data_IF_029346841224
#
_entry.id   IF_029346841224
#
_cell.length_a   1.000
_cell.length_b   1.000
_cell.length_c   1.000
_cell.angle_alpha   90.00
_cell.angle_beta   90.00
_cell.angle_gamma   90.00
#
_symmetry.space_group_name_H-M   'P 1'
#
loop_
_entity.id
_entity.type
_entity.pdbx_description
1 polymer ?
#
# COMPACT_ATOMS: atom_id res chain seq x y z
N UNK A 1 11.89 0.50 -2.82
CA UNK A 1 10.78 0.71 -2.16
C UNK A 1 11.42 1.17 -0.56
N UNK A 2 11.50 0.23 0.33
CA UNK A 2 11.51 -0.57 1.77
C UNK A 2 12.31 0.76 2.72
N UNK A 3 13.57 1.40 1.78
CA UNK A 3 14.66 2.38 2.07
C UNK A 3 13.85 3.60 2.24
N UNK A 4 12.98 3.64 1.25
CA UNK A 4 12.16 5.30 0.85
C UNK A 4 11.41 5.39 2.00
N UNK A 5 10.28 3.65 2.09
CA UNK A 5 9.62 3.79 2.71
C UNK A 5 9.71 3.97 4.62
N UNK A 6 11.10 3.74 4.90
CA UNK A 6 11.93 4.00 6.14
C UNK A 6 12.08 5.26 6.72
N UNK A 7 12.27 6.20 5.78
CA UNK A 7 12.81 7.61 5.44
C UNK A 7 11.18 8.32 5.49
N UNK A 8 10.44 8.01 4.75
CA UNK A 8 9.24 9.24 4.86
C UNK A 8 7.73 7.73 4.97
N UNK A 9 7.69 7.27 6.10
CA UNK A 9 6.33 6.29 6.26
C UNK A 9 4.78 6.85 6.00
N UNK A 10 4.77 8.02 6.11
CA UNK A 10 3.79 8.63 5.84
C UNK A 10 3.21 9.45 4.88
N UNK A 11 2.31 9.04 4.21
CA UNK A 11 2.31 9.72 2.95
C UNK A 11 0.39 10.00 2.39
N UNK A 12 0.17 10.94 1.83
CA UNK A 12 -1.42 11.41 1.20
C UNK A 12 -1.84 11.16 -0.37
N UNK A 13 -2.79 10.31 -0.34
CA UNK A 13 -2.86 9.22 -1.88
C UNK A 13 -4.18 9.39 -2.18
N UNK A 14 -4.29 10.43 -3.66
CA UNK A 14 -5.81 10.82 -4.08
C UNK A 14 -5.83 9.47 -5.43
N UNK A 15 -7.37 9.47 -4.56
CA UNK A 15 -8.07 7.93 -5.70
C UNK A 15 -9.19 8.79 -5.93
N UNK A 16 -9.04 8.41 -7.46
CA UNK A 16 -10.52 9.30 -8.24
C UNK A 16 -11.93 8.33 -7.32
N UNK A 17 -12.86 9.34 -7.57
CA UNK A 17 -13.77 8.47 -6.98
C UNK A 17 -14.68 8.61 -8.65
N UNK A 18 -15.26 7.24 -9.02
CA UNK A 18 -16.40 6.91 -9.99
C UNK A 18 -17.59 7.05 -9.53
N UNK A 19 -18.59 8.48 -9.30
CA UNK A 19 -19.53 8.78 -8.97
C UNK A 19 -20.41 7.49 -9.50
N UNK A 20 -21.14 6.74 -9.36
CA UNK A 20 -22.51 6.10 -9.51
C UNK A 20 -23.72 6.74 -9.79
N UNK A 21 -23.96 8.19 -9.76
CA UNK A 21 -25.23 8.70 -9.40
C UNK A 21 -25.33 9.22 -10.82
N UNK A 22 -26.23 7.96 -11.47
CA UNK A 22 -27.30 8.22 -12.46
C UNK A 22 -28.28 9.44 -12.01
N UNK A 23 -27.81 10.81 -12.25
CA UNK A 23 -28.69 11.86 -12.24
C UNK A 23 -28.74 12.47 -13.11
N UNK A 24 -29.57 12.39 -13.91
CA UNK A 24 -29.84 13.10 -15.45
C UNK A 24 -30.01 14.74 -15.74
N UNK A 25 -29.32 14.87 -14.88
CA UNK A 25 -29.39 16.57 -15.06
C UNK A 25 -27.74 16.55 -15.25
N UNK A 26 -26.63 16.42 -15.41
CA UNK A 26 -25.30 16.52 -15.59
C UNK A 26 -24.89 16.61 -16.80
N UNK A 27 -25.99 16.95 -18.09
CA UNK A 27 -25.25 17.20 -19.16
C UNK A 27 -24.19 17.93 -20.09
N UNK A 28 -23.63 18.66 -18.87
CA UNK A 28 -23.50 19.96 -19.23
C UNK A 28 -22.02 20.67 -18.03
N UNK A 29 -21.36 19.83 -17.70
CA UNK A 29 -20.34 20.31 -16.42
C UNK A 29 -19.33 19.23 -17.35
N UNK A 30 -18.35 19.76 -17.56
CA UNK A 30 -16.74 19.17 -17.69
C UNK A 30 -16.59 17.98 -16.81
N UNK A 31 -16.29 16.84 -16.79
CA UNK A 31 -16.47 15.74 -16.47
C UNK A 31 -15.37 16.08 -14.72
N UNK A 32 -16.32 16.55 -13.69
CA UNK A 32 -15.48 17.02 -12.55
C UNK A 32 -15.17 15.77 -12.22
N UNK A 33 -13.99 15.10 -11.84
CA UNK A 33 -13.18 13.92 -11.31
C UNK A 33 -13.25 14.50 -10.45
N UNK A 34 -14.28 13.88 -9.30
CA UNK A 34 -13.75 13.73 -7.79
C UNK A 34 -12.93 12.91 -7.28
N UNK A 35 -11.70 13.09 -6.13
CA UNK A 35 -10.72 12.56 -5.61
C UNK A 35 -11.36 12.66 -4.28
N UNK A 36 -11.03 11.61 -3.53
CA UNK A 36 -11.10 10.95 -2.04
C UNK A 36 -9.37 10.77 -1.98
N UNK A 37 -9.14 11.71 -0.56
CA UNK A 37 -7.49 11.08 0.12
C UNK A 37 -7.59 10.49 1.23
N UNK A 38 -6.89 9.26 0.61
CA UNK A 38 -6.48 8.30 1.74
C UNK A 38 -4.94 8.99 2.70
N UNK A 39 -4.75 9.22 3.95
CA UNK A 39 -3.49 8.95 4.26
C UNK A 39 -3.34 7.45 4.62
N UNK A 40 -1.83 7.77 4.45
CA UNK A 40 -1.01 6.06 4.04
C UNK A 40 0.54 5.79 4.95
N UNK A 41 0.37 5.17 5.48
CA UNK A 41 0.81 5.01 7.28
C UNK A 41 1.61 3.59 6.67
N UNK A 42 3.13 3.57 7.18
CA UNK A 42 4.45 2.67 6.73
C UNK A 42 4.71 2.12 8.27
N UNK A 43 3.90 0.77 8.72
CA UNK A 43 4.84 0.15 9.89
C UNK A 43 5.40 -0.68 9.42
N UNK A 44 6.64 -0.91 10.37
CA UNK A 44 7.90 -2.15 10.16
C UNK A 44 7.80 -2.66 11.26
N UNK A 45 7.77 -4.25 11.28
CA UNK A 45 8.25 -5.32 11.57
C UNK A 45 9.49 -5.56 11.79
N UNK A 46 9.68 -6.56 12.54
CA UNK A 46 11.32 -7.55 12.59
C UNK A 46 11.40 -8.35 11.72
N UNK A 47 12.43 -8.49 10.91
CA UNK A 47 12.80 -9.41 9.81
C UNK A 47 12.58 -10.73 10.00
N UNK A 48 11.91 -11.34 9.14
CA UNK A 48 11.36 -13.02 9.88
C UNK A 48 12.39 -13.97 9.42
N UNK A 49 13.02 -14.96 9.85
CA UNK A 49 14.05 -15.77 10.61
C UNK A 49 14.08 -16.27 8.62
N UNK A 50 15.33 -16.38 8.41
CA UNK A 50 15.48 -17.19 6.92
C UNK A 50 15.00 -18.55 7.15
N UNK A 51 14.60 -19.14 6.44
CA UNK A 51 13.70 -20.54 6.20
C UNK A 51 14.86 -21.45 5.89
N UNK A 52 15.03 -22.57 7.13
CA UNK A 52 16.28 -23.62 6.84
C UNK A 52 15.85 -25.19 6.39
N UNK A 53 16.20 -25.99 5.18
CA UNK A 53 15.45 -27.02 5.39
C UNK A 53 15.85 -27.96 6.26
N UNK A 54 14.72 -28.41 6.71
CA UNK A 54 15.22 -29.23 8.00
C UNK A 54 15.07 -28.75 9.86
N UNK A 55 14.11 -27.58 9.57
CA UNK A 55 13.37 -27.22 10.94
C UNK A 55 12.41 -26.60 10.86
N UNK A 56 11.49 -27.33 10.35
CA UNK A 56 10.51 -27.87 10.37
C UNK A 56 9.72 -27.76 11.75
N UNK A 57 9.78 -26.85 12.59
CA UNK A 57 9.04 -26.61 14.16
C UNK A 57 7.27 -26.27 13.51
N UNK A 58 6.73 -27.63 13.15
CA UNK A 58 5.18 -27.43 12.80
C UNK A 58 4.69 -26.95 11.42
N UNK A 59 5.13 -27.10 10.43
CA UNK A 59 5.08 -27.56 9.39
C UNK A 59 4.18 -28.59 8.51
N UNK A 60 2.79 -29.08 8.23
CA UNK A 60 2.58 -30.25 7.29
C UNK A 60 3.14 -30.89 6.18
N UNK A 61 3.85 -29.68 5.82
CA UNK A 61 4.74 -30.22 4.48
C UNK A 61 5.84 -31.04 4.56
N UNK A 62 5.79 -32.10 3.97
CA UNK A 62 6.92 -32.86 3.17
C UNK A 62 8.21 -31.85 2.84
N UNK A 63 9.43 -31.87 3.78
CA UNK A 63 10.38 -31.36 2.90
C UNK A 63 10.80 -31.74 1.68
N UNK A 64 10.99 -31.02 0.89
CA UNK A 64 11.60 -31.31 -0.82
C UNK A 64 12.78 -31.39 -0.96
N UNK A 65 13.42 -32.71 -0.88
CA UNK A 65 15.21 -33.00 -0.44
C UNK A 65 15.58 -32.19 -1.49
N UNK A 66 16.58 -31.52 -0.53
CA UNK A 66 17.76 -30.11 -0.80
C UNK A 66 18.06 -30.23 -2.58
N UNK A 67 17.99 -29.60 -3.91
CA UNK A 67 17.97 -29.44 -4.74
C UNK A 67 19.81 -29.04 -4.59
N UNK A 68 20.66 -30.09 -5.59
CA UNK A 68 21.84 -29.90 -4.91
C UNK A 68 23.06 -29.32 -5.52
N UNK A 69 21.85 -27.80 -5.41
CA UNK A 69 23.00 -26.94 -6.13
C UNK A 69 22.40 -25.21 -5.15
N UNK A 70 21.68 -25.75 -4.71
CA UNK A 70 21.13 -24.57 -3.98
C UNK A 70 22.33 -23.23 -3.04
N UNK A 71 22.91 -22.15 -3.25
CA UNK A 71 23.56 -21.50 -2.34
C UNK A 71 22.51 -21.76 -1.44
N UNK A 72 23.93 -21.47 -0.06
CA UNK A 72 23.00 -21.03 1.56
C UNK A 72 22.73 -19.57 1.27
N UNK A 73 21.11 -18.99 1.90
CA UNK A 73 21.26 -18.03 1.69
C UNK A 73 22.25 -17.26 2.89
N UNK A 74 23.01 -16.18 1.94
CA UNK A 74 24.22 -15.69 2.39
C UNK A 74 23.49 -14.43 3.03
N UNK A 75 22.31 -13.81 3.03
CA UNK A 75 21.59 -12.51 3.31
C UNK A 75 20.40 -12.99 4.20
N UNK A 76 20.38 -11.77 5.24
CA UNK A 76 18.92 -11.88 5.88
C UNK A 76 18.01 -11.59 5.66
N UNK A 77 16.85 -11.89 5.43
CA UNK A 77 15.29 -10.94 4.73
C UNK A 77 15.06 -9.67 5.70
N UNK A 78 14.82 -8.70 4.77
CA UNK A 78 14.09 -7.80 4.73
C UNK A 78 13.31 -7.41 5.98
N UNK A 79 12.93 -6.27 6.14
CA UNK A 79 12.05 -6.03 7.47
C UNK A 79 10.51 -6.23 7.27
N UNK A 80 9.74 -7.16 7.69
CA UNK A 80 8.26 -7.26 7.43
C UNK A 80 7.86 -5.50 7.97
N UNK A 81 6.79 -5.55 6.62
CA UNK A 81 5.78 -4.20 6.78
C UNK A 81 4.56 -4.02 6.39
N UNK A 82 3.88 -3.43 7.29
CA UNK A 82 2.40 -3.16 6.86
C UNK A 82 1.69 -2.01 6.55
N UNK A 83 1.36 -1.54 5.53
CA UNK A 83 0.79 0.02 5.08
C UNK A 83 -0.90 0.00 5.55
N UNK A 84 -1.53 1.09 5.93
CA UNK A 84 -2.44 1.10 6.25
C UNK A 84 -3.19 2.94 5.38
N UNK A 85 -4.31 2.11 5.02
CA UNK A 85 -4.90 2.92 4.35
C UNK A 85 -6.04 3.77 4.97
N UNK A 86 -6.07 4.70 5.70
CA UNK A 86 -7.66 5.52 6.28
C UNK A 86 -7.71 6.80 5.22
N UNK A 87 -9.29 6.66 5.24
CA UNK A 87 -9.90 7.90 4.74
C UNK A 87 -8.87 9.69 5.47
N UNK A 88 -8.84 10.40 4.80
CA UNK A 88 -7.98 11.65 5.28
C UNK A 88 -9.07 12.71 6.01
N UNK A 89 -10.08 12.39 5.69
CA UNK A 89 -10.91 13.21 6.34
C UNK A 89 -11.72 12.72 8.01
N UNK A 90 -11.58 11.17 7.77
CA UNK A 90 -11.50 10.03 8.98
C UNK A 90 -10.42 10.55 9.59
N UNK A 91 -9.45 10.41 9.53
CA UNK A 91 -8.10 11.00 9.79
C UNK A 91 -8.04 12.43 10.81
N UNK A 92 -8.55 13.17 9.96
CA UNK A 92 -8.36 14.37 10.66
C UNK A 92 -9.38 14.24 11.87
N UNK A 93 -10.27 13.61 11.47
CA UNK A 93 -11.58 14.07 12.95
C UNK A 93 -11.11 12.71 14.10
N UNK A 94 -10.90 11.48 13.96
CA UNK A 94 -10.44 10.61 15.01
C UNK A 94 -8.82 10.05 15.49
N UNK A 95 -8.15 10.68 14.28
CA UNK A 95 -6.26 10.59 14.46
C UNK A 95 -6.05 8.88 14.39
N UNK A 96 -5.29 8.38 15.88
CA UNK A 96 -5.15 7.18 15.60
C UNK A 96 -6.27 6.27 16.15
N UNK A 97 -7.54 6.79 16.03
CA UNK A 97 -8.55 5.65 16.51
C UNK A 97 -9.44 5.52 15.09
N UNK A 98 -8.97 6.23 14.05
CA UNK A 98 -9.95 6.33 12.75
C UNK A 98 -9.50 4.44 11.84
N UNK A 99 -10.22 4.25 11.69
CA UNK A 99 -10.78 2.75 11.19
C UNK A 99 -10.15 2.63 9.48
N UNK A 100 -8.67 1.78 9.27
CA UNK A 100 -8.15 1.81 8.63
C UNK A 100 -9.14 1.17 7.24
N UNK A 101 -9.41 1.32 5.98
CA UNK A 101 -10.17 1.01 5.10
C UNK A 101 -8.93 -0.18 4.11
N UNK A 102 -7.98 -0.06 4.21
CA UNK A 102 -7.08 -0.89 3.36
C UNK A 102 -5.81 -1.15 4.08
N UNK A 103 -5.46 -2.65 4.39
CA UNK A 103 -4.47 -2.87 5.11
C UNK A 103 -3.80 -3.70 4.05
N UNK A 104 -2.26 -3.22 3.82
CA UNK A 104 -1.42 -4.13 3.34
C UNK A 104 -0.18 -4.21 3.83
N UNK A 105 -0.08 -5.88 3.95
CA UNK A 105 1.03 -6.85 4.45
C UNK A 105 1.91 -7.39 3.51
N UNK A 106 3.21 -6.99 3.69
CA UNK A 106 4.32 -7.47 2.76
C UNK A 106 5.74 -8.32 3.82
N UNK A 107 5.17 -10.10 3.10
CA UNK A 107 5.88 -10.93 3.68
C UNK A 107 7.04 -11.07 3.36
N UNK A 108 8.36 -11.17 3.73
CA UNK A 108 9.77 -11.15 2.96
C UNK A 108 10.49 -12.71 3.35
N UNK A 109 10.00 -13.97 3.86
CA UNK A 109 10.33 -14.26 4.61
C UNK A 109 11.03 -15.83 3.20
N UNK A 110 9.93 -15.23 2.09
CA UNK A 110 11.11 -16.19 0.87
C UNK A 110 11.68 -15.06 -0.23
N UNK A 111 12.06 -14.02 0.47
CA UNK A 111 13.10 -12.94 -0.41
C UNK A 111 14.26 -13.61 -0.74
N UNK A 112 14.76 -14.07 0.46
CA UNK A 112 16.58 -14.63 0.26
C UNK A 112 16.38 -16.15 -0.19
N UNK A 113 15.45 -16.53 -0.29
CA UNK A 113 15.27 -18.34 -1.14
C UNK A 113 14.68 -17.96 -2.48
N UNK A 114 13.87 -17.37 -2.58
CA UNK A 114 12.99 -17.43 -3.96
C UNK A 114 13.18 -16.55 -4.54
N UNK A 115 13.33 -15.09 -4.25
CA UNK A 115 13.33 -13.40 -4.65
C UNK A 115 11.98 -13.24 -4.34
N UNK A 116 11.11 -13.60 -3.80
CA UNK A 116 9.50 -13.23 -3.92
C UNK A 116 9.20 -12.78 -2.64
N UNK A 117 8.41 -11.47 -2.48
CA UNK A 117 7.92 -10.81 -1.10
C UNK A 117 6.30 -11.15 -1.50
N UNK A 118 5.85 -11.97 -0.76
CA UNK A 118 4.24 -12.37 -0.69
C UNK A 118 3.52 -10.86 0.08
N UNK A 119 2.85 -10.55 -0.97
CA UNK A 119 1.37 -9.40 -0.07
C UNK A 119 0.14 -9.68 -0.25
N UNK A 120 -0.18 -9.49 0.66
CA UNK A 120 -1.52 -9.77 1.44
C UNK A 120 -2.84 -8.29 2.02
N UNK A 121 -3.37 -8.19 1.08
CA UNK A 121 -4.22 -7.23 1.22
C UNK A 121 -5.89 -7.47 1.69
N UNK A 122 -6.09 -6.75 2.74
CA UNK A 122 -7.50 -6.93 3.20
C UNK A 122 -7.81 -5.62 3.66
N UNK A 123 -9.57 -5.90 2.79
CA UNK A 123 -10.74 -4.54 2.94
C UNK A 123 -11.13 -4.57 4.71
N UNK A 124 -11.49 -3.66 5.32
CA UNK A 124 -12.01 -4.10 6.52
C UNK A 124 -13.82 -3.70 6.08
N UNK A 125 -14.31 -4.74 6.36
CA UNK A 125 -15.53 -4.97 6.63
C UNK A 125 -16.42 -3.71 7.42
N UNK A 126 -17.52 -3.70 6.88
CA UNK A 126 -18.49 -2.55 7.51
C UNK A 126 -19.12 -3.09 8.64
N UNK A 127 -19.50 -2.14 9.90
CA UNK A 127 -19.57 -2.68 10.74
C UNK A 127 -21.23 -3.33 11.28
N UNK A 128 -21.96 -3.28 10.00
CA UNK A 128 -23.32 -3.84 10.13
C UNK A 128 -23.14 -5.29 8.72
N UNK A 129 -22.00 -5.64 8.16
CA UNK A 129 -22.34 -6.32 7.42
C UNK A 129 -22.41 -7.65 7.64
N UNK A 130 -24.04 -8.45 7.06
CA UNK A 130 -24.17 -9.69 7.47
C UNK A 130 -22.98 -11.04 6.46
N UNK A 131 -22.57 -11.93 7.54
CA UNK A 131 -21.51 -13.03 6.76
C UNK A 131 -22.19 -13.53 5.27
N UNK A 132 -22.97 -13.18 4.84
CA UNK A 132 -23.97 -13.52 3.55
C UNK A 132 -23.61 -12.08 2.70
N UNK A 133 -23.46 -11.07 3.25
CA UNK A 133 -23.46 -10.06 2.34
C UNK A 133 -22.23 -9.04 2.80
N UNK A 134 -20.95 -9.48 2.76
CA UNK A 134 -20.01 -8.55 2.99
C UNK A 134 -20.01 -7.48 2.40
N UNK A 135 -20.62 -6.23 2.55
CA UNK A 135 -20.09 -4.98 2.42
C UNK A 135 -18.50 -4.46 2.98
N UNK A 136 -18.27 -3.76 2.47
CA UNK A 136 -16.69 -3.63 2.55
C UNK A 136 -16.54 -2.00 2.79
N UNK A 137 -15.61 -1.01 3.23
CA UNK A 137 -15.45 0.39 3.50
C UNK A 137 -15.33 0.70 1.94
N UNK A 138 -14.27 -0.20 1.55
CA UNK A 138 -14.05 0.29 -0.09
C UNK A 138 -14.29 -0.70 -1.10
N UNK A 139 -14.08 -0.47 -2.58
CA UNK A 139 -14.25 -1.05 -3.59
C UNK A 139 -13.27 -1.75 -3.73
N UNK A 140 -13.50 -2.84 -4.56
CA UNK A 140 -11.68 -4.12 -4.54
C UNK A 140 -10.93 -3.16 -5.35
N UNK A 141 -11.51 -2.32 -6.72
CA UNK A 141 -10.62 -1.31 -7.53
C UNK A 141 -9.80 -0.06 -7.06
N UNK A 142 -10.61 0.61 -5.97
CA UNK A 142 -9.79 1.40 -4.95
C UNK A 142 -8.60 0.54 -4.45
N UNK A 143 -8.98 0.00 -3.76
CA UNK A 143 -7.96 -0.90 -3.06
C UNK A 143 -6.85 -1.42 -4.24
N UNK A 144 -7.07 -1.52 -5.30
CA UNK A 144 -5.77 -2.04 -6.05
C UNK A 144 -5.67 -0.96 -6.54
N UNK A 145 -6.21 0.18 -6.93
CA UNK A 145 -5.39 1.89 -7.26
C UNK A 145 -4.57 2.18 -6.12
N UNK A 146 -5.06 1.82 -4.70
CA UNK A 146 -4.32 2.52 -3.75
C UNK A 146 -3.04 1.51 -3.50
N UNK A 147 -2.70 -0.22 -4.19
CA UNK A 147 -1.60 -0.56 -3.91
C UNK A 147 -0.61 -0.07 -5.16
N UNK A 148 -1.93 0.33 -6.25
CA UNK A 148 -0.30 0.73 -7.13
C UNK A 148 -0.57 2.34 -6.93
N UNK A 149 -0.52 3.06 -6.33
CA UNK A 149 -0.48 4.23 -6.44
C UNK A 149 0.69 4.00 -5.12
N UNK A 150 0.90 3.00 -4.08
CA UNK A 150 2.47 2.75 -3.13
C UNK A 150 3.46 2.49 -3.87
N UNK A 151 3.21 1.65 -5.30
CA UNK A 151 4.38 1.70 -6.08
C UNK A 151 5.08 3.10 -6.75
N UNK A 152 3.94 3.50 -7.41
CA UNK A 152 3.90 4.82 -8.31
C UNK A 152 5.02 6.07 -7.07
N UNK A 153 4.62 6.04 -6.15
CA UNK A 153 5.40 7.01 -5.25
C UNK A 153 6.23 6.51 -4.43
N UNK A 154 6.83 4.93 -4.21
CA UNK A 154 7.58 4.69 -3.26
C UNK A 154 8.96 3.47 -4.39
N UNK A 155 8.47 3.42 -5.56
CA UNK A 155 9.04 2.97 -6.57
C UNK A 155 9.47 3.95 -8.05
N UNK A 156 10.46 4.98 -7.98
CA UNK A 156 10.64 5.79 -8.89
C UNK A 156 11.59 4.85 -9.77
N UNK A 157 11.10 4.01 -10.98
CA UNK A 157 12.06 3.68 -12.30
C UNK A 157 12.14 5.23 -12.75
N UNK A 158 13.25 5.13 -13.61
CA UNK A 158 14.15 6.58 -14.08
C UNK A 158 12.87 6.82 -15.00
N UNK A 159 13.03 8.72 -14.57
CA UNK A 159 12.36 9.30 -15.66
C UNK A 159 12.07 10.54 -14.89
N UNK A 160 11.26 11.50 -15.99
CA UNK A 160 11.62 13.14 -15.51
C UNK A 160 10.18 12.84 -14.46
N UNK A 161 9.29 12.55 -14.45
CA UNK A 161 8.19 12.14 -13.64
C UNK A 161 8.32 11.36 -12.11
N UNK A 162 9.24 10.26 -12.47
CA UNK A 162 10.07 9.79 -11.34
C UNK A 162 10.36 10.75 -10.36
N UNK A 163 11.21 11.54 -10.61
CA UNK A 163 11.82 13.08 -10.24
C UNK A 163 10.77 13.79 -9.39
N UNK A 164 9.82 14.19 -9.87
CA UNK A 164 8.84 14.97 -9.64
C UNK A 164 7.68 13.99 -8.46
N UNK A 165 7.85 12.86 -8.80
CA UNK A 165 7.16 11.97 -7.61
C UNK A 165 7.96 11.91 -6.33
N UNK A 166 9.44 11.79 -6.42
CA UNK A 166 10.28 11.72 -5.08
C UNK A 166 10.32 13.22 -4.64
N UNK A 167 10.20 14.34 -5.36
CA UNK A 167 10.16 15.12 -4.60
C UNK A 167 9.35 16.25 -3.55
N UNK A 168 7.88 15.37 -4.59
CA UNK A 168 6.65 15.71 -3.72
C UNK A 168 6.92 14.69 -2.22
N UNK A 169 7.28 13.73 -2.31
CA UNK A 169 7.60 12.95 -1.11
C UNK A 169 8.32 13.47 -0.36
N UNK A 170 9.37 14.34 -0.59
CA UNK A 170 10.37 14.99 0.15
C UNK A 170 9.91 16.08 0.82
N UNK A 171 9.37 17.19 -0.04
CA UNK A 171 8.66 18.14 0.25
C UNK A 171 7.82 17.71 1.56
N UNK A 172 6.43 16.80 0.78
CA UNK A 172 5.47 16.61 2.03
C UNK A 172 6.38 16.22 3.61
N UNK A 173 7.47 15.65 3.36
CA UNK A 173 8.00 15.18 5.08
C UNK A 173 9.03 17.03 5.46
N UNK A 174 9.75 17.25 4.54
CA UNK A 174 10.55 17.98 5.20
C UNK A 174 10.10 19.53 5.20
N UNK A 175 9.00 20.10 3.87
CA UNK A 175 8.81 21.27 3.74
C UNK A 175 6.98 21.42 3.46
N UNK A 176 6.88 21.03 4.78
CA UNK A 176 4.72 20.59 4.58
C UNK A 176 4.57 22.24 3.94
N UNK A 177 4.97 23.56 4.73
CA UNK A 177 4.75 24.25 3.68
C UNK A 177 4.49 24.87 2.60
N UNK A 178 5.71 24.18 1.32
CA UNK A 178 5.35 24.20 0.04
C UNK A 178 4.93 23.45 -0.62
N UNK A 179 4.37 21.86 0.48
CA UNK A 179 3.29 21.51 -0.46
C UNK A 179 2.40 21.61 -0.92
N UNK A 180 1.96 21.31 -2.10
CA UNK A 180 0.91 21.39 -3.13
C UNK A 180 0.31 20.52 -3.36
N UNK A 181 -1.36 20.68 -3.19
CA UNK A 181 -1.72 18.91 -3.00
C UNK A 181 -2.52 18.84 -4.38
N UNK A 182 -2.73 19.90 -5.29
CA UNK A 182 -2.95 19.73 -6.94
C UNK A 182 -1.69 18.99 -7.19
N UNK A 183 -0.49 19.36 -7.20
CA UNK A 183 0.79 18.55 -7.95
C UNK A 183 0.21 17.47 -7.54
N UNK A 184 -0.30 16.55 -6.81
CA UNK A 184 -0.74 14.91 -6.56
C UNK A 184 -1.55 14.47 -7.72
N UNK A 185 -2.42 15.69 -7.56
CA UNK A 185 -3.62 15.17 -8.44
C UNK A 185 -3.25 14.95 -10.44
N UNK A 186 -2.16 15.71 -10.58
CA UNK A 186 -1.26 15.25 -12.07
C UNK A 186 -0.83 13.97 -12.20
N UNK A 187 -0.62 13.20 -10.90
CA UNK A 187 -0.17 12.09 -10.87
C UNK A 187 -0.79 10.69 -10.00
N UNK A 188 -2.23 11.48 -9.74
CA UNK A 188 -3.33 10.33 -9.28
C UNK A 188 -4.04 9.35 -10.83
N UNK A 189 -3.72 10.09 -12.09
CA UNK A 189 -4.46 8.61 -13.02
C UNK A 189 -3.46 8.31 -13.24
N UNK A 190 -3.76 6.61 -13.51
CA UNK A 190 -3.42 5.31 -14.11
C UNK A 190 -2.62 5.46 -15.73
#
# INVERSE_FOLDING_TARGET
MLSVAQKHPTFVVPVPHVSDIDTPEAQSAEQQKTFEFYFMQWAFYEAPPVPVPGQTGGFPFTDPAPAPSAPPPTAPNPRTATILFTPLLEYKLRQTFATPYLILTFYPDLASSHDVVLMRGEITPRANSTPDEADFLLSQQDAQLLALAVQKFFLWTGGADGKEREALLKTFHEQPENFKWEDLLKHAGL
#
